data_IF_073710666380
#
_entry.id   IF_073710666380
#
_cell.length_a   1.000
_cell.length_b   1.000
_cell.length_c   1.000
_cell.angle_alpha   90.00
_cell.angle_beta   90.00
_cell.angle_gamma   90.00
#
_symmetry.space_group_name_H-M   'P 1'
#
loop_
_entity.id
_entity.type
_entity.pdbx_description
1 polymer ?
#
# COMPACT_ATOMS: atom_id res chain seq x y z
N UNK A 1 -44.86 9.04 -0.31
CA UNK A 1 -43.48 8.26 0.32
C UNK A 1 -42.44 7.59 -1.04
N UNK A 2 -42.38 8.68 -1.86
CA UNK A 2 -41.30 8.03 -2.99
C UNK A 2 -39.88 8.58 -3.28
N UNK A 3 -39.17 7.62 -3.44
CA UNK A 3 -37.53 7.35 -3.03
C UNK A 3 -36.64 8.38 -3.41
N UNK A 4 -36.23 8.62 -2.52
CA UNK A 4 -34.89 10.11 -2.27
C UNK A 4 -33.65 9.70 -1.90
N UNK A 5 -32.94 8.98 -2.63
CA UNK A 5 -31.49 8.64 -2.65
C UNK A 5 -31.16 8.22 -1.13
N UNK A 6 -31.65 6.72 -0.73
CA UNK A 6 -31.20 6.14 0.04
C UNK A 6 -29.22 6.27 -0.41
N UNK A 7 -29.00 6.64 0.45
CA UNK A 7 -27.20 6.62 0.23
C UNK A 7 -26.68 5.49 0.16
N UNK A 8 -26.25 4.58 -0.58
CA UNK A 8 -25.56 3.35 -1.17
C UNK A 8 -24.41 3.30 -0.90
N UNK A 9 -23.60 2.61 -0.25
CA UNK A 9 -22.11 2.16 -0.31
C UNK A 9 -21.75 1.54 -1.35
N UNK A 10 -22.31 0.63 -2.49
CA UNK A 10 -22.23 0.19 -3.20
C UNK A 10 -22.15 1.24 -4.37
N UNK A 11 -22.88 2.31 -4.78
CA UNK A 11 -22.54 3.17 -5.52
C UNK A 11 -21.29 3.96 -5.78
N UNK A 12 -20.48 4.49 -4.01
CA UNK A 12 -19.36 5.46 -3.83
C UNK A 12 -18.51 4.14 -4.18
N UNK A 13 -18.27 2.39 -3.67
CA UNK A 13 -17.60 1.76 -4.54
C UNK A 13 -17.28 1.81 -5.85
N UNK A 14 -18.43 1.73 -6.47
CA UNK A 14 -18.10 1.47 -8.12
C UNK A 14 -17.66 3.01 -8.42
N UNK A 15 -17.65 4.16 -7.62
CA UNK A 15 -16.97 5.19 -8.05
C UNK A 15 -15.84 5.68 -7.71
N UNK A 16 -15.45 4.81 -6.70
CA UNK A 16 -14.39 4.77 -6.49
C UNK A 16 -13.14 3.68 -6.69
N UNK A 17 -13.56 2.76 -7.39
CA UNK A 17 -13.35 1.64 -8.06
C UNK A 17 -12.69 2.23 -9.37
N UNK A 18 -13.51 3.36 -9.80
CA UNK A 18 -13.55 4.11 -11.61
C UNK A 18 -12.52 4.77 -11.07
N UNK A 19 -12.15 5.61 -10.24
CA UNK A 19 -11.33 6.55 -9.94
C UNK A 19 -10.00 6.08 -9.60
N UNK A 20 -10.10 4.52 -8.99
CA UNK A 20 -8.31 4.22 -9.01
C UNK A 20 -8.03 3.78 -10.10
N UNK A 21 -9.09 3.05 -10.82
CA UNK A 21 -8.48 2.59 -12.28
C UNK A 21 -8.04 3.82 -13.33
N UNK A 22 -8.73 4.66 -13.48
CA UNK A 22 -8.52 5.97 -14.04
C UNK A 22 -6.74 6.40 -13.98
N UNK A 23 -6.92 6.43 -12.07
CA UNK A 23 -5.81 7.46 -11.84
C UNK A 23 -4.53 6.29 -12.16
N UNK A 24 -5.03 4.79 -11.83
CA UNK A 24 -3.54 4.02 -12.12
C UNK A 24 -3.41 3.84 -13.41
N UNK A 25 -4.11 4.11 -14.71
CA UNK A 25 -3.88 3.65 -16.24
C UNK A 25 -3.60 5.30 -15.94
N UNK A 26 -3.93 6.09 -15.67
CA UNK A 26 -3.17 7.80 -16.30
C UNK A 26 -1.35 7.75 -15.88
N UNK A 27 -1.25 7.38 -14.45
CA UNK A 27 -0.17 7.27 -13.92
C UNK A 27 0.79 6.40 -14.64
N UNK A 28 0.43 5.28 -15.16
CA UNK A 28 1.38 3.90 -15.91
C UNK A 28 1.59 4.53 -17.23
N UNK A 29 0.09 5.33 -17.80
CA UNK A 29 0.81 5.77 -19.51
C UNK A 29 1.92 6.78 -19.23
N UNK A 30 1.90 8.19 -18.28
CA UNK A 30 2.80 8.89 -18.35
C UNK A 30 3.91 8.55 -18.18
N UNK A 31 4.54 7.13 -17.29
CA UNK A 31 5.34 6.26 -17.03
C UNK A 31 6.05 5.49 -18.48
N UNK A 32 4.88 4.67 -19.14
CA UNK A 32 5.46 3.85 -20.31
C UNK A 32 5.41 5.05 -21.63
N UNK A 33 4.75 5.90 -21.48
CA UNK A 33 4.80 7.00 -22.94
C UNK A 33 5.73 8.08 -22.61
N UNK A 34 6.80 8.12 -21.79
CA UNK A 34 7.85 9.08 -21.41
C UNK A 34 8.74 9.31 -22.32
N UNK A 35 9.68 7.96 -22.84
CA UNK A 35 10.88 8.07 -23.29
C UNK A 35 11.45 8.08 -22.43
N UNK A 36 12.75 7.41 -22.37
CA UNK A 36 14.11 7.12 -21.50
C UNK A 36 14.58 8.42 -20.47
N UNK A 37 14.22 9.73 -21.61
CA UNK A 37 14.71 10.99 -20.47
C UNK A 37 14.03 11.46 -19.49
N UNK A 38 12.55 11.29 -19.78
CA UNK A 38 11.57 11.87 -19.05
C UNK A 38 11.01 10.99 -18.48
N UNK A 39 11.49 9.25 -17.89
CA UNK A 39 10.92 8.45 -17.48
C UNK A 39 11.17 8.52 -15.68
N UNK A 40 12.65 8.67 -15.63
CA UNK A 40 12.73 9.17 -14.37
C UNK A 40 12.08 10.14 -13.43
N UNK A 41 11.37 11.41 -14.32
CA UNK A 41 10.41 12.66 -13.70
C UNK A 41 8.86 12.44 -13.58
N UNK A 42 8.88 11.54 -14.69
CA UNK A 42 7.11 10.64 -14.28
C UNK A 42 6.77 10.07 -13.15
N UNK A 43 8.24 8.66 -12.83
CA UNK A 43 7.79 7.48 -11.88
C UNK A 43 8.32 8.21 -10.88
N UNK A 44 8.95 8.98 -10.27
CA UNK A 44 9.03 9.84 -9.14
C UNK A 44 8.05 10.92 -8.61
N UNK A 45 7.28 11.48 -9.65
CA UNK A 45 6.38 12.49 -9.64
C UNK A 45 5.34 11.67 -9.00
N UNK A 46 5.08 10.67 -9.99
CA UNK A 46 3.35 10.48 -9.99
C UNK A 46 3.77 9.22 -8.61
N UNK A 47 4.62 8.24 -8.04
CA UNK A 47 4.59 7.83 -7.03
C UNK A 47 4.64 8.87 -5.77
N UNK A 48 5.51 10.09 -5.91
CA UNK A 48 5.26 10.54 -4.81
C UNK A 48 3.86 11.34 -4.19
N UNK A 49 3.15 11.78 -5.59
CA UNK A 49 1.61 12.29 -5.81
C UNK A 49 0.78 11.22 -5.13
N UNK A 50 0.75 10.27 -5.28
CA UNK A 50 0.15 8.43 -4.92
C UNK A 50 0.50 8.36 -3.74
N UNK A 51 1.52 8.43 -2.97
CA UNK A 51 2.10 8.24 -1.58
C UNK A 51 1.59 9.61 -0.82
N UNK A 52 1.60 10.73 -1.24
CA UNK A 52 1.32 11.95 -0.60
C UNK A 52 -0.10 11.80 -0.13
N UNK A 53 -0.94 11.77 -1.16
CA UNK A 53 -2.37 10.95 -1.42
C UNK A 53 -3.01 10.61 0.08
N UNK A 54 -1.94 8.99 -0.52
CA UNK A 54 -2.36 8.16 1.02
C UNK A 54 -2.11 8.47 2.39
N UNK A 55 -0.92 9.33 2.47
CA UNK A 55 -0.55 9.67 3.71
C UNK A 55 -1.70 10.90 3.95
N UNK A 56 -1.67 12.29 3.23
CA UNK A 56 -2.80 12.99 3.13
C UNK A 56 -4.23 12.47 3.82
N UNK A 57 -4.72 11.43 3.45
CA UNK A 57 -5.82 10.48 4.01
C UNK A 57 -5.50 9.74 5.10
N UNK A 58 -4.31 9.51 5.11
CA UNK A 58 -4.30 8.86 6.70
C UNK A 58 -4.37 9.58 7.89
N UNK A 59 -3.55 10.91 7.55
CA UNK A 59 -3.63 11.83 8.84
C UNK A 59 -5.10 12.18 8.73
N UNK A 60 -5.64 13.05 7.71
CA UNK A 60 -7.23 13.53 8.08
C UNK A 60 -7.81 12.09 9.00
N UNK A 61 -7.60 10.81 8.78
CA UNK A 61 -8.46 9.76 9.52
C UNK A 61 -7.82 10.28 10.69
N UNK A 62 -6.47 9.61 11.10
CA UNK A 62 -5.90 9.96 12.08
C UNK A 62 -6.61 10.70 12.94
N UNK A 63 -6.63 12.02 12.62
CA UNK A 63 -6.76 13.47 13.16
C UNK A 63 -8.22 13.32 13.67
N UNK A 64 -9.00 12.67 13.21
CA UNK A 64 -10.36 12.67 13.20
C UNK A 64 -10.79 11.62 13.77
N UNK A 65 -9.88 10.29 13.84
CA UNK A 65 -10.43 9.46 14.81
C UNK A 65 -10.12 9.69 16.05
N UNK A 66 -9.10 10.85 16.03
CA UNK A 66 -8.24 11.15 17.66
C UNK A 66 -7.14 9.89 18.15
N UNK A 67 -6.12 10.19 19.06
CA UNK A 67 -5.14 9.17 19.32
C UNK A 67 -6.25 8.11 20.63
N UNK A 68 -6.88 8.59 21.18
CA UNK A 68 -7.66 7.98 21.67
C UNK A 68 -7.73 6.53 21.42
N UNK A 69 -8.14 5.05 22.25
CA UNK A 69 -8.26 4.16 22.07
C UNK A 69 -7.91 3.33 21.64
N UNK A 70 -8.03 2.07 21.14
CA UNK A 70 -7.53 0.97 20.05
C UNK A 70 -7.28 1.73 18.43
N UNK A 71 -8.51 2.28 17.84
CA UNK A 71 -8.56 2.63 16.77
C UNK A 71 -7.69 3.94 16.37
N UNK A 72 -7.51 5.01 17.33
CA UNK A 72 -7.29 5.97 17.31
C UNK A 72 -5.34 6.03 17.01
N UNK A 73 -4.85 4.81 17.93
CA UNK A 73 -3.77 4.32 18.11
C UNK A 73 -3.23 3.66 16.68
N UNK A 74 -3.91 2.64 16.53
CA UNK A 74 -3.11 2.30 14.80
C UNK A 74 -3.77 3.09 13.84
N UNK A 75 -4.54 3.75 13.90
CA UNK A 75 -5.17 4.68 12.81
C UNK A 75 -3.45 5.62 12.62
N UNK A 76 -2.87 6.02 13.58
CA UNK A 76 -2.13 7.27 13.72
C UNK A 76 -0.95 6.24 13.70
N UNK A 77 -0.88 4.98 14.26
CA UNK A 77 0.51 3.97 13.47
C UNK A 77 0.74 3.87 12.39
N UNK A 78 -0.58 3.44 11.12
CA UNK A 78 -0.66 3.31 9.94
C UNK A 78 -0.08 4.68 9.48
N UNK A 79 -0.87 6.19 9.83
CA UNK A 79 -0.11 7.15 9.07
C UNK A 79 1.18 7.49 9.45
N UNK A 80 1.60 7.18 10.06
CA UNK A 80 3.52 6.99 10.85
C UNK A 80 4.31 6.46 9.46
N UNK A 81 3.74 4.96 9.42
CA UNK A 81 4.19 4.18 8.53
C UNK A 81 4.01 5.10 6.99
N UNK A 82 3.38 5.16 6.52
CA UNK A 82 2.83 5.93 5.38
C UNK A 82 3.73 7.52 5.25
N UNK A 83 3.99 7.80 6.58
CA UNK A 83 4.96 8.85 6.44
C UNK A 83 6.66 8.85 6.00
N UNK A 84 6.99 7.53 7.27
CA UNK A 84 7.94 7.12 6.22
C UNK A 84 8.53 6.59 5.16
N UNK A 85 7.15 5.94 4.70
CA UNK A 85 7.42 5.91 3.09
C UNK A 85 7.37 6.81 2.22
N UNK A 86 6.44 8.08 2.36
CA UNK A 86 6.75 8.65 1.54
C UNK A 86 7.39 9.69 1.88
N UNK A 87 8.95 9.57 3.10
CA UNK A 87 9.73 10.29 3.02
C UNK A 87 10.83 9.70 2.12
N UNK A 88 10.80 8.03 1.90
CA UNK A 88 11.52 7.33 1.40
C UNK A 88 11.48 7.61 0.18
N UNK A 89 9.92 8.11 -0.70
CA UNK A 89 9.99 8.28 -1.72
C UNK A 89 10.54 9.46 -2.22
N UNK A 90 10.46 10.42 -1.25
CA UNK A 90 10.45 11.82 -1.48
C UNK A 90 12.37 11.79 -1.23
N UNK A 91 12.79 11.54 -1.00
CA UNK A 91 14.75 10.48 -0.75
C UNK A 91 14.88 9.92 -1.77
N UNK A 92 14.74 9.36 -2.35
CA UNK A 92 14.76 8.38 -3.94
C UNK A 92 14.91 9.64 -4.79
N UNK A 93 13.57 10.32 -4.75
CA UNK A 93 13.18 11.43 -5.69
C UNK A 93 13.98 12.46 -5.65
N UNK A 94 14.97 12.85 -4.67
CA UNK A 94 15.74 13.50 -4.54
C UNK A 94 16.99 12.96 -4.97
N UNK A 95 17.30 11.99 -4.66
CA UNK A 95 18.66 11.19 -5.75
C UNK A 95 18.41 11.09 -6.81
N UNK A 96 17.34 10.82 -7.68
CA UNK A 96 17.54 10.88 -9.43
C UNK A 96 17.78 11.94 -9.76
N UNK A 97 16.52 12.91 -8.80
CA UNK A 97 15.82 13.96 -10.16
C UNK A 97 16.97 15.42 -9.09
N UNK A 98 16.87 15.53 -7.83
CA UNK A 98 17.85 16.47 -7.02
C UNK A 98 19.23 16.37 -7.65
N UNK A 99 20.01 15.40 -7.22
CA UNK A 99 21.04 15.20 -7.48
C UNK A 99 21.79 14.98 -8.60
N UNK A 100 20.68 14.23 -9.04
CA UNK A 100 21.41 13.53 -10.83
C UNK A 100 21.97 12.54 -10.60
N UNK A 101 22.11 11.64 -9.59
CA UNK A 101 22.79 10.38 -9.45
C UNK A 101 21.64 8.73 -9.26
N UNK A 102 22.45 8.12 -9.68
CA UNK A 102 22.11 6.86 -9.70
C UNK A 102 21.97 6.40 -7.98
N UNK A 103 20.28 5.69 -7.85
CA UNK A 103 19.87 5.77 -6.41
C UNK A 103 21.06 4.35 -5.88
N UNK A 104 22.04 4.30 -4.78
CA UNK A 104 22.65 3.45 -4.67
C UNK A 104 21.70 2.35 -3.60
N UNK A 105 22.03 1.11 -4.11
CA UNK A 105 21.26 -0.02 -2.96
C UNK A 105 21.94 -0.59 -2.36
N UNK A 106 21.59 -0.76 -1.35
CA UNK A 106 21.33 -0.36 -0.18
C UNK A 106 21.25 1.34 -0.27
N UNK A 107 19.87 2.01 0.01
CA UNK A 107 20.15 3.69 0.40
C UNK A 107 19.75 3.74 1.25
N UNK A 108 19.64 5.20 1.90
CA UNK A 108 19.01 6.11 3.44
C UNK A 108 17.54 5.85 2.95
N UNK A 109 17.00 5.32 1.87
CA UNK A 109 15.38 5.29 1.46
C UNK A 109 15.31 4.41 1.81
N UNK A 110 15.97 3.31 1.84
CA UNK A 110 15.49 1.60 2.38
C UNK A 110 15.40 1.95 3.64
N UNK A 111 16.15 2.60 4.66
CA UNK A 111 15.96 2.40 6.23
C UNK A 111 14.60 3.34 6.32
N UNK A 112 13.85 3.70 5.32
CA UNK A 112 12.68 4.74 5.78
C UNK A 112 11.30 3.42 5.52
N UNK A 113 11.72 3.04 4.51
CA UNK A 113 10.68 2.26 3.56
C UNK A 113 10.48 0.86 4.92
N UNK A 114 11.97 0.37 5.34
CA UNK A 114 11.93 -0.99 5.93
C UNK A 114 11.52 -0.58 7.65
N UNK A 115 11.63 1.03 8.17
CA UNK A 115 11.06 1.28 8.72
C UNK A 115 9.20 1.45 9.52
N UNK A 116 9.06 1.68 8.09
CA UNK A 116 7.74 1.72 7.59
C UNK A 116 6.75 0.48 8.20
N UNK A 117 7.40 -0.67 7.81
CA UNK A 117 6.79 -1.84 8.19
C UNK A 117 6.19 -1.87 9.67
N UNK A 118 6.90 -1.69 10.31
CA UNK A 118 6.89 -1.99 11.80
C UNK A 118 5.25 -1.00 12.44
N UNK A 119 5.10 0.28 12.04
CA UNK A 119 4.13 0.70 12.59
C UNK A 119 2.98 0.24 11.42
N UNK A 120 2.84 -0.34 10.22
CA UNK A 120 1.68 -1.20 9.73
C UNK A 120 1.47 -2.25 10.06
N UNK A 121 2.39 -3.03 10.50
CA UNK A 121 2.43 -4.55 11.06
C UNK A 121 1.54 -4.08 12.61
N UNK A 122 1.95 -2.95 12.94
CA UNK A 122 1.49 -2.42 14.50
C UNK A 122 -0.52 -2.93 13.69
N UNK A 123 -0.71 -1.46 13.38
CA UNK A 123 -1.92 -1.37 12.60
C UNK A 123 -2.91 -2.56 12.22
N UNK A 124 -2.31 -3.50 11.48
CA UNK A 124 -3.26 -4.57 10.78
C UNK A 124 -2.78 -5.65 12.00
N UNK A 125 -2.22 -6.48 12.51
CA UNK A 125 -2.02 -6.85 14.02
C UNK A 125 -2.96 -6.86 15.28
N UNK A 126 -2.81 -5.77 15.72
CA UNK A 126 -3.59 -4.95 16.41
C UNK A 126 -5.19 -5.00 16.28
N UNK A 127 -5.49 -4.83 14.59
CA UNK A 127 -6.61 -4.33 14.47
C UNK A 127 -7.11 -6.02 14.47
N UNK A 128 -6.13 -6.89 13.91
CA UNK A 128 -7.00 -7.94 14.08
C UNK A 128 -7.31 -8.74 15.10
N UNK A 129 -5.85 -8.59 16.29
CA UNK A 129 -6.46 -8.82 17.62
C UNK A 129 -7.75 -8.83 18.20
N UNK A 130 -8.55 -8.01 17.67
CA UNK A 130 -9.92 -8.02 18.10
C UNK A 130 -11.19 -8.82 17.24
N UNK A 131 -10.61 -9.36 16.30
CA UNK A 131 -11.26 -10.22 15.18
C UNK A 131 -10.84 -11.81 15.17
N UNK A 132 -11.72 -12.83 15.40
CA UNK A 132 -11.57 -13.92 15.33
C UNK A 132 -11.87 -14.03 14.17
N UNK A 133 -10.99 -14.71 13.62
CA UNK A 133 -10.80 -15.81 12.52
C UNK A 133 -10.57 -17.33 12.39
N UNK A 134 -11.85 -18.11 12.00
CA UNK A 134 -11.42 -19.18 11.74
C UNK A 134 -10.46 -19.88 11.56
N UNK A 135 -9.70 -21.10 12.60
CA UNK A 135 -8.38 -21.02 12.71
C UNK A 135 -7.99 -22.10 11.22
N UNK A 136 -9.32 -22.47 10.95
CA UNK A 136 -8.91 -23.04 9.12
C UNK A 136 -8.81 -21.92 8.39
N UNK A 137 -9.12 -20.62 8.63
CA UNK A 137 -8.54 -20.00 7.63
C UNK A 137 -7.91 -19.08 7.92
N UNK A 138 -7.10 -19.06 9.13
CA UNK A 138 -5.64 -18.57 9.64
C UNK A 138 -4.65 -19.74 9.00
N UNK A 139 -5.08 -20.75 8.97
CA UNK A 139 -4.44 -21.67 8.73
C UNK A 139 -3.63 -21.46 7.19
N UNK A 140 -4.43 -21.64 6.33
CA UNK A 140 -4.75 -21.46 5.32
C UNK A 140 -4.06 -20.38 4.58
N UNK A 141 -4.48 -19.06 4.60
CA UNK A 141 -3.86 -17.44 4.49
C UNK A 141 -2.41 -17.66 5.01
N UNK A 142 -2.35 -17.88 6.64
CA UNK A 142 -0.39 -18.27 6.97
C UNK A 142 0.49 -19.89 5.71
N UNK A 143 -0.23 -20.75 5.28
CA UNK A 143 0.20 -21.26 4.76
C UNK A 143 0.49 -20.73 2.61
N UNK A 144 -0.73 -20.05 2.41
CA UNK A 144 -0.40 -19.51 1.43
C UNK A 144 0.93 -18.26 0.95
N UNK A 145 0.45 -17.20 2.12
CA UNK A 145 1.49 -16.39 2.40
C UNK A 145 2.38 -16.83 2.48
N UNK A 146 2.90 -17.61 2.97
CA UNK A 146 4.42 -18.85 3.53
C UNK A 146 4.60 -19.22 1.95
N UNK A 147 3.90 -19.91 1.35
CA UNK A 147 4.06 -20.81 0.07
C UNK A 147 4.67 -19.31 -1.12
N UNK A 148 4.07 -18.59 -0.94
CA UNK A 148 4.04 -17.32 -1.79
C UNK A 148 5.44 -16.66 -1.58
N UNK A 149 5.80 -16.40 -0.13
CA UNK A 149 7.17 -15.53 0.06
C UNK A 149 8.04 -16.81 0.08
N UNK A 150 8.33 -18.39 0.18
CA UNK A 150 9.45 -19.51 -0.02
C UNK A 150 9.92 -19.00 -1.36
N UNK A 151 8.80 -19.39 -2.12
CA UNK A 151 8.46 -19.13 -3.65
C UNK A 151 9.55 -17.85 -4.70
N UNK A 152 8.77 -16.74 -4.44
CA UNK A 152 9.87 -15.91 -4.52
C UNK A 152 11.12 -15.43 -3.87
N UNK A 153 11.48 -15.77 -2.52
CA UNK A 153 12.57 -15.86 -2.32
C UNK A 153 13.79 -17.13 -2.97
N UNK A 154 13.12 -17.72 -3.28
CA UNK A 154 13.93 -19.22 -3.70
C UNK A 154 13.94 -18.10 -5.39
N UNK A 155 13.46 -18.21 -6.08
CA UNK A 155 13.48 -17.02 -7.20
C UNK A 155 14.77 -15.94 -7.27
N UNK A 156 14.24 -15.15 -6.37
CA UNK A 156 15.17 -13.78 -6.34
C UNK A 156 16.46 -14.49 -5.93
N UNK A 157 16.83 -15.86 -5.34
CA UNK A 157 18.44 -15.83 -4.97
C UNK A 157 18.53 -17.34 -5.68
N UNK A 158 17.99 -17.34 -7.02
CA UNK A 158 18.03 -18.31 -8.00
C UNK A 158 18.51 -16.87 -9.20
N UNK A 159 17.65 -15.84 -9.05
CA UNK A 159 18.06 -14.54 -10.29
C UNK A 159 19.66 -14.41 -10.19
N UNK A 160 20.22 -14.47 -8.46
CA UNK A 160 21.33 -13.52 -8.03
C UNK A 160 22.66 -15.05 -8.38
N UNK A 161 22.00 -16.30 -8.35
CA UNK A 161 23.40 -17.46 -8.37
C UNK A 161 23.47 -17.31 -9.77
N UNK A 162 22.42 -17.51 -10.90
CA UNK A 162 22.86 -17.49 -12.47
C UNK A 162 23.46 -16.38 -12.92
N UNK A 163 23.69 -15.23 -12.16
CA UNK A 163 24.53 -14.14 -12.58
C UNK A 163 25.89 -13.82 -12.22
N UNK A 164 26.38 -15.15 -11.52
CA UNK A 164 27.21 -15.53 -11.31
C UNK A 164 27.77 -15.28 -9.09
N UNK A 165 26.94 -15.28 -8.77
CA UNK A 165 27.03 -14.85 -7.36
C UNK A 165 27.40 -13.92 -6.80
N UNK A 166 27.74 -12.96 -7.90
CA UNK A 166 27.99 -11.37 -7.90
C UNK A 166 27.74 -10.48 -8.07
N UNK A 167 26.42 -10.59 -8.35
CA UNK A 167 25.21 -9.67 -9.36
C UNK A 167 24.61 -8.81 -8.18
N UNK A 168 24.56 -8.86 -6.67
CA UNK A 168 24.32 -8.39 -5.90
C UNK A 168 25.05 -8.29 -4.64
N UNK A 169 25.84 -7.54 -3.90
CA UNK A 169 26.52 -6.98 -2.28
C UNK A 169 25.38 -8.25 -1.80
N UNK A 170 26.04 -8.99 -0.79
CA UNK A 170 25.22 -9.39 0.74
C UNK A 170 24.47 -8.72 0.99
N UNK A 171 24.38 -7.67 1.55
CA UNK A 171 23.43 -6.55 1.94
C UNK A 171 22.47 -6.40 1.17
N UNK A 172 22.98 -6.36 -0.02
CA UNK A 172 21.69 -5.78 -0.98
C UNK A 172 20.55 -7.06 -1.35
N UNK A 173 21.05 -8.44 -1.42
CA UNK A 173 20.55 -9.44 -1.05
C UNK A 173 19.45 -9.81 0.04
N UNK A 174 20.15 -9.20 0.92
CA UNK A 174 19.17 -9.68 2.22
C UNK A 174 18.24 -8.35 2.40
N UNK A 175 18.39 -7.69 1.60
CA UNK A 175 17.29 -6.47 2.11
C UNK A 175 16.32 -7.00 0.66
N UNK A 176 16.17 -7.33 -0.43
CA UNK A 176 15.58 -7.61 -1.65
C UNK A 176 14.95 -8.61 -0.73
N UNK A 177 15.32 -9.78 0.17
CA UNK A 177 14.76 -10.78 0.70
C UNK A 177 13.88 -10.72 1.91
N UNK A 178 14.24 -9.18 2.86
CA UNK A 178 13.51 -8.62 3.65
C UNK A 178 12.53 -8.02 3.73
N UNK A 179 12.28 -7.17 2.40
CA UNK A 179 11.41 -6.65 1.34
C UNK A 179 9.75 -7.22 1.63
N UNK A 180 10.67 -8.76 1.06
CA UNK A 180 9.64 -9.47 0.26
C UNK A 180 8.77 -10.74 1.52
N UNK A 181 10.13 -10.77 2.95
CA UNK A 181 9.15 -11.29 3.13
C UNK A 181 8.41 -10.65 4.42
N UNK A 182 8.45 -9.28 4.96
CA UNK A 182 7.52 -8.29 5.18
C UNK A 182 6.66 -8.30 4.37
N UNK A 183 6.39 -7.87 3.36
CA UNK A 183 4.89 -7.89 2.55
C UNK A 183 4.41 -8.92 2.62
N UNK A 184 4.89 -10.04 2.96
CA UNK A 184 4.31 -11.37 3.98
C UNK A 184 3.33 -11.36 4.67
N UNK A 185 4.23 -10.66 5.48
CA UNK A 185 3.61 -10.44 6.75
C UNK A 185 2.74 -9.16 7.19
N UNK A 186 2.78 -8.19 6.24
CA UNK A 186 1.62 -7.48 6.13
C UNK A 186 0.37 -8.12 5.27
N UNK A 187 0.62 -8.29 4.11
CA UNK A 187 -0.48 -9.12 3.38
C UNK A 187 -1.45 -10.33 4.34
N UNK A 188 -0.27 -11.31 5.06
CA UNK A 188 -1.52 -12.42 6.07
C UNK A 188 -2.40 -11.51 7.04
N UNK A 189 -2.11 -10.66 7.68
CA UNK A 189 -3.09 -9.94 8.55
C UNK A 189 -4.28 -9.20 8.18
N UNK A 190 -3.87 -8.62 6.96
CA UNK A 190 -4.57 -7.69 5.62
C UNK A 190 -6.05 -8.58 5.38
N UNK A 191 -5.04 -10.06 4.63
CA UNK A 191 -6.16 -10.75 3.96
C UNK A 191 -7.19 -11.54 5.47
N UNK A 192 -6.55 -11.80 6.40
CA UNK A 192 -7.18 -12.29 7.64
C UNK A 192 -8.17 -11.07 7.82
N UNK A 193 -8.13 -10.00 8.26
CA UNK A 193 -9.29 -8.73 8.25
C UNK A 193 -10.38 -9.03 7.03
N UNK A 194 -9.96 -8.87 5.73
CA UNK A 194 -11.09 -9.49 4.99
C UNK A 194 -11.68 -10.43 4.96
N UNK A 195 -11.35 -11.51 5.45
CA UNK A 195 -12.10 -12.73 5.76
C UNK A 195 -13.25 -12.77 6.43
N UNK A 196 -12.35 -11.58 7.88
CA UNK A 196 -13.48 -11.90 9.19
C UNK A 196 -14.89 -10.71 8.58
N UNK A 197 -14.58 -9.47 7.41
CA UNK A 197 -15.89 -8.60 6.96
C UNK A 197 -16.89 -8.63 5.81
N UNK A 198 -16.07 -10.24 5.20
CA UNK A 198 -16.40 -10.49 3.85
C UNK A 198 -18.13 -10.57 3.74
N UNK A 199 -18.89 -10.48 5.18
CA UNK A 199 -20.37 -10.64 4.46
C UNK A 199 -20.74 -9.44 4.33
N UNK A 200 -20.29 -8.09 4.61
CA UNK A 200 -21.06 -6.58 4.67
C UNK A 200 -20.02 -5.74 3.56
N UNK A 201 -20.79 -5.46 2.58
CA UNK A 201 -20.00 -4.35 2.01
C UNK A 201 -19.05 -3.36 2.24
N UNK A 202 -20.09 -2.88 3.00
CA UNK A 202 -19.27 -1.61 4.07
C UNK A 202 -18.40 -2.06 4.83
N UNK A 203 -18.10 -3.02 5.55
CA UNK A 203 -17.34 -3.72 6.23
C UNK A 203 -16.16 -4.08 5.66
N UNK A 204 -16.25 -4.89 4.39
CA UNK A 204 -15.55 -5.14 3.60
C UNK A 204 -15.03 -4.48 2.55
N UNK A 205 -15.13 -3.20 1.60
CA UNK A 205 -14.58 -2.82 1.05
C UNK A 205 -13.29 -1.85 2.08
N UNK A 206 -13.09 -1.58 3.15
CA UNK A 206 -11.78 -0.93 2.83
C UNK A 206 -10.49 -2.46 3.18
N UNK A 207 -11.04 -2.94 3.79
CA UNK A 207 -9.89 -4.65 3.91
C UNK A 207 -9.79 -5.25 2.34
N UNK A 208 -10.40 -5.06 1.50
CA UNK A 208 -10.40 -5.64 0.28
C UNK A 208 -9.72 -5.05 -0.51
N UNK A 209 -9.84 -3.22 -0.14
CA UNK A 209 -8.46 -2.36 -0.83
C UNK A 209 -7.13 -2.51 -0.01
N UNK A 210 -7.34 -2.73 0.77
CA UNK A 210 -6.41 -2.47 1.80
C UNK A 210 -5.27 -4.08 1.41
N UNK A 211 -6.02 -5.21 1.50
CA UNK A 211 -5.48 -6.53 0.72
C UNK A 211 -5.14 -6.27 -0.41
N UNK A 212 -5.89 -5.41 -1.19
CA UNK A 212 -5.64 -5.96 -2.68
C UNK A 212 -4.47 -4.75 -3.09
N UNK A 213 -3.82 -3.56 -2.29
CA UNK A 213 -2.86 -2.80 -2.23
C UNK A 213 -1.45 -3.49 -1.79
N UNK A 214 -1.47 -3.96 -0.71
CA UNK A 214 -0.69 -4.58 -0.41
C UNK A 214 0.05 -6.10 -0.73
N UNK A 215 -1.17 -6.44 -1.49
CA UNK A 215 -0.79 -7.53 -2.68
C UNK A 215 0.08 -7.06 -3.88
N UNK A 216 -0.45 -6.06 -4.56
CA UNK A 216 -0.08 -5.54 -5.68
C UNK A 216 1.75 -5.05 -5.05
N UNK A 217 2.01 -4.77 -3.57
CA UNK A 217 2.82 -3.96 -3.18
C UNK A 217 3.76 -4.85 -3.08
N UNK A 218 3.51 -6.06 -3.05
CA UNK A 218 4.39 -6.96 -2.85
C UNK A 218 4.99 -7.76 -4.18
N UNK A 219 3.65 -7.08 -5.23
CA UNK A 219 4.55 -8.10 -6.50
C UNK A 219 5.43 -6.94 -6.54
N UNK A 220 5.44 -5.86 -6.79
CA UNK A 220 6.20 -4.97 -7.12
C UNK A 220 7.69 -5.17 -6.50
N UNK A 221 7.69 -5.26 -5.47
CA UNK A 221 9.07 -5.47 -4.37
C UNK A 221 9.78 -7.01 -4.82
N UNK A 222 8.66 -8.16 -4.94
CA UNK A 222 9.00 -9.33 -5.36
C UNK A 222 10.08 -8.96 -7.06
N UNK A 223 9.25 -8.13 -8.10
CA UNK A 223 9.40 -8.31 -9.14
C UNK A 223 10.80 -6.87 -9.01
N UNK A 224 11.19 -6.18 -8.57
CA UNK A 224 12.02 -4.99 -8.34
C UNK A 224 13.43 -5.97 -7.56
N UNK A 225 12.78 -6.78 -6.82
CA UNK A 225 13.92 -7.94 -6.00
C UNK A 225 14.84 -8.98 -6.81
N UNK A 226 13.87 -9.07 -8.08
CA UNK A 226 14.49 -10.45 -8.99
C UNK A 226 15.28 -9.38 -9.91
N UNK A 227 14.63 -8.30 -10.18
CA UNK A 227 15.32 -7.26 -10.88
C UNK A 227 16.53 -7.12 -11.14
N UNK A 228 16.90 -6.62 -9.88
CA UNK A 228 18.24 -6.33 -9.25
C UNK A 228 18.98 -7.47 -9.14
N UNK A 229 18.66 -8.29 -8.56
CA UNK A 229 19.51 -9.90 -8.31
C UNK A 229 19.42 -10.93 -9.83
N UNK A 230 19.12 -9.72 -10.92
CA UNK A 230 19.37 -10.55 -12.41
C UNK A 230 20.41 -9.72 -12.86
N UNK A 231 20.67 -8.35 -12.72
CA UNK A 231 21.28 -7.33 -12.79
C UNK A 231 20.82 -6.56 -13.92
N UNK A 232 19.27 -6.48 -14.71
CA UNK A 232 18.35 -5.83 -14.65
C UNK A 232 17.77 -3.91 -14.42
N UNK A 233 19.24 -3.64 -13.99
CA UNK A 233 18.51 -2.54 -12.84
C UNK A 233 17.61 -1.40 -13.72
N UNK A 234 18.16 -0.90 -14.90
CA UNK A 234 17.83 0.18 -16.03
C UNK A 234 16.25 -0.24 -16.14
N UNK A 235 15.71 -1.64 -15.82
CA UNK A 235 14.35 -2.34 -16.41
C UNK A 235 13.40 -2.29 -14.98
N UNK A 236 14.11 -1.79 -13.93
CA UNK A 236 13.51 -1.34 -12.25
C UNK A 236 12.08 -0.57 -12.45
N UNK A 237 12.37 0.43 -13.40
CA UNK A 237 10.56 1.20 -13.63
C UNK A 237 9.78 0.26 -14.22
N UNK A 238 9.87 -0.92 -14.62
CA UNK A 238 8.75 -1.70 -14.92
C UNK A 238 7.51 -2.03 -13.82
N UNK A 239 8.12 -1.83 -12.65
CA UNK A 239 7.62 -2.32 -11.15
C UNK A 239 6.65 -0.73 -10.86
N UNK A 240 7.08 0.33 -11.50
CA UNK A 240 6.55 2.12 -10.95
C UNK A 240 5.19 1.65 -10.99
N UNK A 241 4.83 1.47 -11.73
CA UNK A 241 3.18 1.38 -12.28
C UNK A 241 2.09 0.89 -10.83
N UNK A 242 3.41 -0.02 -10.38
CA UNK A 242 2.68 -1.20 -9.00
C UNK A 242 2.77 -0.05 -7.94
N UNK A 243 3.63 0.32 -7.84
CA UNK A 243 4.05 1.33 -6.57
C UNK A 243 2.97 2.14 -6.43
N UNK A 244 2.62 2.85 -7.29
CA UNK A 244 1.61 3.60 -8.02
C UNK A 244 0.70 3.38 -7.63
N UNK A 245 -0.15 2.01 -8.29
CA UNK A 245 -1.26 1.51 -7.71
C UNK A 245 -2.04 1.47 -6.56
N UNK A 246 -0.35 0.96 -5.62
CA UNK A 246 -0.84 0.59 -4.42
C UNK A 246 -0.87 1.50 -3.76
N UNK A 247 -0.43 2.67 -3.51
CA UNK A 247 -0.59 3.82 -3.19
C UNK A 247 -2.09 4.70 -3.54
N UNK A 248 -2.27 4.30 -4.50
CA UNK A 248 -3.74 5.32 -5.15
C UNK A 248 -4.68 4.51 -4.37
N UNK A 249 -4.56 3.06 -3.86
CA UNK A 249 -5.51 2.22 -3.23
C UNK A 249 -5.52 2.12 -2.09
N UNK A 250 -4.55 2.53 -1.14
CA UNK A 250 -4.20 3.54 0.04
C UNK A 250 -5.08 4.29 0.21
N UNK A 251 -5.13 5.02 -0.32
CA UNK A 251 -5.64 6.39 -0.07
C UNK A 251 -7.23 6.12 -0.37
N UNK A 252 -7.04 5.33 -1.09
CA UNK A 252 -8.96 4.64 -1.47
C UNK A 252 -9.61 4.57 -0.47
N UNK A 253 -8.37 3.13 0.21
CA UNK A 253 -8.88 2.85 1.68
C UNK A 253 -9.06 3.50 2.64
N UNK A 254 -8.19 4.69 3.05
CA UNK A 254 -8.38 5.62 3.79
C UNK A 254 -9.14 6.73 3.86
N UNK A 255 -9.87 6.77 2.59
CA UNK A 255 -11.25 7.83 2.37
C UNK A 255 -12.43 7.19 2.19
N UNK A 256 -12.53 6.08 2.03
CA UNK A 256 -13.59 4.71 2.53
C UNK A 256 -13.52 5.02 4.20
N UNK A 257 -12.85 4.67 4.69
CA UNK A 257 -12.69 4.57 6.29
C UNK A 257 -13.27 5.42 6.68
N UNK A 258 -12.30 6.78 7.09
CA UNK A 258 -12.70 8.25 6.73
C UNK A 258 -14.27 8.49 6.75
N UNK A 259 -14.87 8.24 5.38
CA UNK A 259 -16.23 8.67 5.28
C UNK A 259 -17.34 7.66 5.52
N UNK A 260 -16.96 6.51 5.98
CA UNK A 260 -17.60 5.49 6.66
C UNK A 260 -17.82 5.09 8.05
N UNK A 261 -16.69 5.30 8.83
CA UNK A 261 -16.46 4.63 9.99
C UNK A 261 -15.95 5.79 11.19
N UNK A 262 -15.97 6.50 10.71
CA UNK A 262 -15.80 7.67 11.33
C UNK A 262 -16.84 9.03 11.63
N UNK A 263 -17.06 9.28 12.70
CA UNK A 263 -18.54 10.09 13.05
C UNK A 263 -18.47 11.41 12.88
N UNK A 264 -19.20 11.88 11.94
CA UNK A 264 -18.96 13.37 11.33
C UNK A 264 -20.10 14.46 12.03
N UNK A 265 -19.98 15.23 12.90
CA UNK A 265 -20.95 16.31 13.22
C UNK A 265 -21.31 16.47 12.59
N UNK A 266 -20.81 17.67 11.17
CA UNK A 266 -21.27 18.57 10.18
C UNK A 266 -22.66 17.37 9.28
N UNK A 267 -21.85 16.57 9.01
CA UNK A 267 -22.66 15.77 8.10
C UNK A 267 -24.04 15.62 8.75
N UNK A 268 -23.88 14.97 10.14
CA UNK A 268 -24.85 14.51 10.90
C UNK A 268 -26.18 15.70 11.33
N UNK A 269 -25.27 16.57 11.29
CA UNK A 269 -26.42 18.48 11.41
C UNK A 269 -26.59 18.10 10.35
N UNK A 270 -26.26 18.56 8.78
CA UNK A 270 -26.98 18.79 7.89
C UNK A 270 -27.94 17.48 7.39
N UNK A 271 -28.01 16.02 7.74
CA UNK A 271 -29.31 15.27 7.51
C UNK A 271 -29.66 15.97 8.55
N UNK A 272 -29.86 15.95 9.60
CA UNK A 272 -30.77 16.72 10.70
C UNK A 272 -31.69 17.92 10.26
N UNK A 273 -30.81 18.96 9.49
CA UNK A 273 -31.54 19.95 9.38
C UNK A 273 -32.52 19.57 7.76
N UNK A 274 -32.15 18.86 7.07
CA UNK A 274 -32.34 18.23 5.59
C UNK A 274 -34.18 17.35 6.47
N UNK A 275 -33.86 16.77 7.01
CA UNK A 275 -35.08 15.85 7.67
C UNK A 275 -36.56 16.68 8.50
N UNK A 276 -35.82 17.59 9.25
CA UNK A 276 -36.17 18.56 10.29
C UNK A 276 -36.69 19.69 9.29
N UNK A 277 -36.33 20.35 8.43
CA UNK A 277 -36.86 22.19 7.49
C UNK A 277 -37.87 21.50 6.29
#
# INVERSE_FOLDING_TARGET
>A
MHGRGAFDPASVRRRLAGTIALATVVATLLIVFSGDDLRPFFTNWTINIAAGAALGMALVASFRQGAGGLYGKTTAAFAFGLALWFAAELLWTYYQLGAGIEVPYPSPADALWMAGYGPMAYHLLKTYRFFSAGKKTLALVVAVTSAFVAYTCMAVVGASVQVGGGGEEPLALALSLAYVVLDGLLLAPAVMLLANFRRGKLTSTPWAFLSASLAIFAVADVGFAYYTASGLDGLIWHWDPLYNASYIIMAATLFWHNRFFIFDKGRAKKIWQQDNL
#
